data_IF_202778633427
#
_entry.id   IF_202778633427
#
_cell.length_a   1.000
_cell.length_b   1.000
_cell.length_c   1.000
_cell.angle_alpha   90.00
_cell.angle_beta   90.00
_cell.angle_gamma   90.00
#
_symmetry.space_group_name_H-M   'P 1'
#
loop_
_entity.id
_entity.type
_entity.pdbx_description
1 polymer ?
#
# COMPACT_ATOMS: atom_id res chain seq x y z
N UNK A 1 4.48 10.55 -8.35
CA UNK A 1 3.06 10.50 -8.19
C UNK A 1 2.73 9.29 -7.73
N UNK A 2 2.55 8.10 -8.43
CA UNK A 2 2.12 6.84 -7.82
C UNK A 2 2.42 6.38 -6.43
N UNK A 3 3.50 6.65 -5.68
CA UNK A 3 3.76 6.68 -4.60
C UNK A 3 2.53 7.05 -3.51
N UNK A 4 2.75 8.28 -4.13
CA UNK A 4 1.72 9.00 -3.14
C UNK A 4 -0.09 8.69 -2.84
N UNK A 5 -0.32 8.39 -4.02
CA UNK A 5 -1.85 7.66 -4.57
C UNK A 5 -2.24 6.10 -3.96
N UNK A 6 -0.91 5.74 -4.27
CA UNK A 6 -1.17 4.53 -2.62
C UNK A 6 -1.25 4.48 -1.53
N UNK A 7 -0.37 5.51 -1.25
CA UNK A 7 0.05 6.60 0.01
C UNK A 7 -1.31 6.64 0.95
N UNK A 8 -1.99 7.71 -0.10
CA UNK A 8 -2.99 8.04 0.42
C UNK A 8 -4.58 7.19 0.01
N UNK A 9 -3.98 6.02 -0.54
CA UNK A 9 -5.02 5.01 -0.65
C UNK A 9 -6.24 5.12 -1.55
N UNK A 10 -5.74 6.02 -2.40
CA UNK A 10 -6.84 6.42 -4.14
C UNK A 10 -6.24 4.82 -5.26
N UNK A 11 -5.28 4.06 -4.68
CA UNK A 11 -5.33 3.57 -5.99
C UNK A 11 -4.91 2.15 -5.03
N UNK A 12 -4.95 0.92 -5.64
CA UNK A 12 -4.23 -0.37 -5.04
C UNK A 12 -2.83 -0.41 -5.65
N UNK A 13 -2.23 -1.13 -4.62
CA UNK A 13 -0.84 -1.86 -5.19
C UNK A 13 -0.09 -1.57 -6.26
N UNK A 14 -1.71 -2.32 -7.11
CA UNK A 14 -1.04 -3.07 -8.32
C UNK A 14 -1.43 -2.17 -10.03
N UNK A 15 -2.77 -1.32 -8.89
CA UNK A 15 -2.61 -0.08 -10.12
C UNK A 15 -1.81 0.98 -9.69
N UNK A 16 -1.09 1.60 -8.90
CA UNK A 16 -0.11 1.84 -8.52
C UNK A 16 1.14 1.34 -9.70
N UNK A 17 1.85 0.36 -9.08
CA UNK A 17 2.70 -0.76 -10.32
C UNK A 17 2.36 -0.49 -11.53
N UNK A 18 1.42 -0.33 -12.36
CA UNK A 18 0.75 -0.03 -13.76
C UNK A 18 0.67 0.86 -13.56
N UNK A 19 0.79 2.23 -13.72
CA UNK A 19 0.83 3.69 -13.85
C UNK A 19 2.09 3.79 -13.75
N UNK A 20 3.07 3.10 -13.08
CA UNK A 20 4.25 3.47 -12.88
C UNK A 20 4.81 2.47 -13.47
N UNK A 21 4.41 2.11 -14.82
CA UNK A 21 5.19 1.03 -15.66
C UNK A 21 5.67 -0.10 -15.43
N UNK A 22 5.76 -0.54 -14.05
CA UNK A 22 6.53 -1.33 -12.57
C UNK A 22 5.98 -2.72 -13.25
N UNK A 23 6.18 -3.64 -12.81
CA UNK A 23 5.96 -4.97 -12.21
C UNK A 23 5.65 -4.73 -10.54
N UNK A 24 5.14 -5.72 -10.51
CA UNK A 24 4.60 -5.59 -8.83
C UNK A 24 5.65 -6.00 -7.79
N UNK A 25 6.82 -6.42 -8.35
CA UNK A 25 7.84 -6.63 -7.26
C UNK A 25 8.83 -5.62 -8.02
N UNK A 26 8.96 -4.69 -8.92
CA UNK A 26 9.81 -3.77 -8.93
C UNK A 26 9.16 -2.38 -7.86
N UNK A 27 7.92 -2.58 -8.05
CA UNK A 27 6.95 -1.14 -7.57
C UNK A 27 7.19 -1.56 -5.88
N UNK A 28 7.24 -3.13 -4.96
CA UNK A 28 7.64 -3.42 -3.42
C UNK A 28 8.77 -2.87 -3.34
N UNK A 29 10.16 -3.16 -4.45
CA UNK A 29 11.25 -2.64 -4.21
C UNK A 29 11.03 -1.10 -4.12
N UNK A 30 10.71 -0.50 -4.87
CA UNK A 30 10.73 1.36 -4.86
C UNK A 30 9.76 1.53 -3.46
N UNK A 31 8.76 0.86 -2.98
CA UNK A 31 8.35 1.33 -1.60
C UNK A 31 9.28 0.81 -0.47
N UNK A 32 10.00 -0.16 -0.53
CA UNK A 32 11.21 -0.22 0.24
C UNK A 32 12.39 0.77 0.49
N UNK A 33 12.49 1.31 -0.97
CA UNK A 33 13.75 2.36 -0.78
C UNK A 33 13.56 3.89 -0.48
N UNK A 34 11.80 4.25 -0.51
CA UNK A 34 11.12 5.21 0.23
C UNK A 34 10.54 4.78 1.70
N UNK A 35 10.60 3.75 1.91
CA UNK A 35 10.69 3.38 3.55
C UNK A 35 8.63 3.57 3.99
N UNK A 36 8.26 3.31 2.65
CA UNK A 36 6.72 3.83 2.15
C UNK A 36 6.34 2.17 3.05
N UNK A 37 5.25 1.78 4.23
CA UNK A 37 4.94 0.92 4.51
C UNK A 37 3.67 0.84 3.89
N UNK A 38 4.02 -1.00 3.64
CA UNK A 38 3.03 -1.44 2.87
C UNK A 38 2.08 -2.23 3.41
N UNK A 39 2.29 -2.51 4.68
CA UNK A 39 0.86 -2.91 5.55
C UNK A 39 0.77 -1.78 6.28
N UNK A 40 -0.13 -1.19 5.65
CA UNK A 40 -1.43 0.06 6.31
C UNK A 40 -2.00 -1.15 6.98
N UNK A 41 -1.81 -1.66 8.15
CA UNK A 41 -2.66 -2.53 9.00
C UNK A 41 -3.77 -0.87 9.64
N UNK A 42 -4.67 -0.69 8.90
CA UNK A 42 -6.04 -0.21 9.64
C UNK A 42 -5.90 -0.63 10.92
N UNK A 43 -5.47 0.69 11.87
CA UNK A 43 -5.66 -0.72 13.41
C UNK A 43 -7.26 -0.54 13.77
N UNK A 44 -8.07 1.02 13.13
CA UNK A 44 -9.48 0.96 13.14
C UNK A 44 -9.74 -0.68 12.75
N UNK A 45 -9.55 -1.48 11.39
CA UNK A 45 -9.87 -2.79 11.17
C UNK A 45 -9.44 -3.80 12.03
N UNK A 46 -8.50 -3.61 12.60
CA UNK A 46 -8.24 -4.87 13.94
C UNK A 46 -8.68 -4.63 15.37
N UNK A 47 -9.32 -3.11 15.38
CA UNK A 47 -10.19 -3.20 17.10
C UNK A 47 -11.63 -3.53 16.47
N UNK A 48 -12.16 -3.80 15.37
CA UNK A 48 -13.64 -4.38 15.43
C UNK A 48 -13.26 -5.93 15.08
N UNK A 49 -12.21 -6.43 14.69
CA UNK A 49 -11.90 -8.13 14.72
C UNK A 49 -11.70 -8.37 16.09
N UNK A 50 -11.46 -7.38 17.02
CA UNK A 50 -11.05 -7.58 18.52
C UNK A 50 -12.05 -7.69 18.78
N UNK A 51 -13.45 -6.70 19.02
CA UNK A 51 -14.43 -6.62 19.01
C UNK A 51 -15.56 -8.11 19.04
N UNK A 52 -15.46 -8.36 18.04
CA UNK A 52 -16.21 -9.81 17.36
C UNK A 52 -16.03 -10.84 18.14
N UNK A 53 -14.74 -11.07 18.86
CA UNK A 53 -14.35 -12.28 19.71
C UNK A 53 -14.27 -12.47 21.22
#
# INVERSE_FOLDING_TARGET
MCLLLYQQGEVSQEKAAQISGLNRRDFLEVLARHKIDVFRVDFDDLEQELERA
#
